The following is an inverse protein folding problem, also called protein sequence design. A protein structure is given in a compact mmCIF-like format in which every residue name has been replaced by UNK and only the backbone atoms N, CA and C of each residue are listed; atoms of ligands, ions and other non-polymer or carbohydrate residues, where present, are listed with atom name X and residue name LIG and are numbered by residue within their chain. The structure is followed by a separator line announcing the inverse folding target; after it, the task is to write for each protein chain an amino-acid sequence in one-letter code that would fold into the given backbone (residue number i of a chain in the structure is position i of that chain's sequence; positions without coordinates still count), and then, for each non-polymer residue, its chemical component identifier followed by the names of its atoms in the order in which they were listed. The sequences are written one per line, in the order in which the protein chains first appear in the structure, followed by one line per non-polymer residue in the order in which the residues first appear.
data_IF_950681213573
#
_entry.id   IF_950681213573
#
_cell.length_a   1.000
_cell.length_b   1.000
_cell.length_c   1.000
_cell.angle_alpha   90.00
_cell.angle_beta   90.00
_cell.angle_gamma   90.00
#
_symmetry.space_group_name_H-M   'P 1'
#
loop_
_entity.id
_entity.type
_entity.pdbx_description
1 polymer ?
#
# COMPACT_ATOMS: atom_id res chain seq x y z
N UNK A 1 3.18 28.03 6.16
CA UNK A 1 2.29 27.16 5.86
C UNK A 1 2.83 26.01 4.60
N UNK A 2 2.96 24.75 5.06
CA UNK A 2 3.97 23.82 4.41
C UNK A 2 3.10 24.08 2.54
N UNK A 3 3.89 23.49 2.04
CA UNK A 3 4.00 23.94 -0.04
C UNK A 3 3.17 22.27 -0.64
N UNK A 4 3.15 21.35 0.46
CA UNK A 4 2.57 20.14 0.18
C UNK A 4 1.50 19.93 0.61
N UNK A 5 0.72 20.98 1.32
CA UNK A 5 -0.35 20.30 2.04
C UNK A 5 -1.69 20.23 1.48
N UNK A 6 -1.99 20.91 -0.20
CA UNK A 6 -2.76 20.91 -0.85
C UNK A 6 -2.81 19.29 -1.14
N UNK A 7 -1.94 18.75 -1.70
CA UNK A 7 -1.62 17.80 -2.45
C UNK A 7 -1.79 16.48 -1.49
N UNK A 8 -1.30 16.21 -0.20
CA UNK A 8 -1.70 15.86 0.45
C UNK A 8 -2.70 15.25 1.29
N UNK A 9 -3.27 16.57 1.28
CA UNK A 9 -4.98 16.30 1.29
C UNK A 9 -6.12 15.68 0.11
N UNK A 10 -5.21 15.71 -0.74
CA UNK A 10 -5.81 15.00 -2.34
C UNK A 10 -5.76 14.30 -2.06
N UNK A 11 -4.24 13.17 -1.47
CA UNK A 11 -4.24 11.88 -2.23
C UNK A 11 -4.33 10.87 -0.44
N UNK A 12 -3.76 11.77 0.59
CA UNK A 12 -4.13 11.05 1.98
C UNK A 12 -4.93 11.06 3.10
N UNK A 13 -5.94 9.75 2.33
CA UNK A 13 -7.41 10.24 3.07
C UNK A 13 -8.15 9.58 4.37
N UNK A 14 -7.25 9.39 5.37
CA UNK A 14 -7.71 8.72 6.46
C UNK A 14 -8.33 9.97 7.16
N UNK A 15 -9.79 10.20 7.67
CA UNK A 15 -10.24 11.11 8.93
C UNK A 15 -10.03 11.00 10.40
N UNK A 16 -9.64 10.19 10.54
CA UNK A 16 -9.11 9.69 12.06
C UNK A 16 -8.85 8.35 11.98
N UNK A 17 -7.20 8.84 11.49
CA UNK A 17 -5.67 8.09 11.58
C UNK A 17 -5.50 7.78 12.75
N UNK A 18 -5.14 6.31 12.64
CA UNK A 18 -4.35 5.94 13.94
C UNK A 18 -2.85 6.71 14.01
N UNK A 19 -1.92 7.01 15.07
CA UNK A 19 -1.06 7.45 15.47
C UNK A 19 -0.67 7.62 16.19
N UNK A 20 0.69 7.50 16.15
CA UNK A 20 1.42 7.16 17.66
C UNK A 20 3.23 8.30 17.43
N UNK A 21 3.85 8.17 18.17
CA UNK A 21 4.92 8.99 18.22
C UNK A 21 6.78 7.81 18.41
N UNK A 22 6.04 6.29 18.51
CA UNK A 22 6.72 5.88 18.63
C UNK A 22 6.51 4.20 17.70
N UNK A 23 7.58 4.00 17.01
CA UNK A 23 7.60 3.19 16.01
C UNK A 23 6.90 1.59 16.66
N UNK A 24 5.85 0.99 16.02
CA UNK A 24 5.85 -0.43 16.47
C UNK A 24 4.71 -0.25 17.85
N UNK A 25 4.31 0.89 18.63
CA UNK A 25 3.77 1.11 19.44
C UNK A 25 1.82 0.93 19.50
N UNK A 26 1.75 1.61 20.63
CA UNK A 26 0.16 1.77 20.56
C UNK A 26 -0.64 2.92 19.81
N UNK A 27 -1.44 2.46 18.55
CA UNK A 27 -1.62 3.33 17.92
C UNK A 27 -3.07 4.12 18.58
N UNK A 28 -3.35 5.24 18.70
CA UNK A 28 -4.71 5.46 18.92
C UNK A 28 -5.15 6.31 17.72
N UNK A 29 -6.84 6.00 17.18
CA UNK A 29 -7.61 6.92 16.46
C UNK A 29 -7.31 8.17 17.43
N UNK A 30 -7.09 9.26 16.34
CA UNK A 30 -6.78 10.62 16.32
C UNK A 30 -7.78 11.74 15.79
N UNK A 31 -7.87 12.98 15.87
CA UNK A 31 -8.25 13.89 14.80
C UNK A 31 -6.77 14.04 14.03
N UNK A 32 -7.29 14.18 12.58
CA UNK A 32 -6.40 14.33 11.45
C UNK A 32 -5.30 15.79 11.87
N UNK A 33 -5.72 16.67 12.07
CA UNK A 33 -4.71 17.85 12.77
C UNK A 33 -3.77 17.53 13.96
N UNK A 34 -3.82 16.67 14.94
CA UNK A 34 -3.23 15.85 15.92
C UNK A 34 -2.29 14.58 15.25
N UNK A 35 -2.88 14.15 14.22
CA UNK A 35 -2.08 12.67 13.75
C UNK A 35 -1.02 13.07 12.82
N UNK A 36 -1.49 14.19 12.05
CA UNK A 36 -0.26 14.86 11.45
C UNK A 36 0.55 15.80 11.74
N UNK A 37 0.82 15.49 13.47
CA UNK A 37 1.80 15.95 14.30
C UNK A 37 2.99 14.75 15.03
N UNK A 38 2.01 13.99 14.62
CA UNK A 38 3.03 12.90 15.50
C UNK A 38 4.24 11.98 14.41
N UNK A 39 4.70 11.21 14.71
CA UNK A 39 5.49 10.42 14.03
C UNK A 39 5.04 8.94 12.82
N UNK A 40 4.39 8.43 13.52
CA UNK A 40 3.80 7.25 12.66
C UNK A 40 2.70 7.38 12.60
N UNK A 41 1.68 7.32 11.33
CA UNK A 41 0.46 7.76 10.83
C UNK A 41 0.13 6.51 9.91
N UNK A 42 -1.19 6.51 10.24
CA UNK A 42 -2.37 5.47 9.00
C UNK A 42 -2.13 6.39 7.78
N UNK A 43 -1.05 5.20 6.71
CA UNK A 43 -1.58 5.68 5.42
C UNK A 43 -2.81 5.58 5.11
N UNK A 44 -3.74 4.79 4.93
CA UNK A 44 -4.60 4.39 3.75
C UNK A 44 -5.98 3.68 4.99
N UNK A 45 -7.34 4.18 4.75
CA UNK A 45 -8.41 3.65 5.04
C UNK A 45 -8.65 2.05 5.08
N UNK A 46 -9.33 1.32 5.28
CA UNK A 46 -9.30 -0.11 4.89
C UNK A 46 -10.36 -0.55 4.09
N UNK A 47 -11.10 0.53 3.33
CA UNK A 47 -11.71 0.59 2.13
C UNK A 47 -11.53 0.87 1.39
N UNK A 48 -10.13 2.16 0.96
CA UNK A 48 -9.89 1.86 -0.23
C UNK A 48 -7.94 2.34 0.36
N UNK A 49 -7.67 2.72 -0.75
CA UNK A 49 -6.31 2.88 -1.28
C UNK A 49 -5.86 3.63 -1.52
N UNK A 50 -5.50 4.70 -1.45
CA UNK A 50 -4.64 6.31 -2.16
C UNK A 50 -2.76 6.53 -2.32
N UNK A 51 -2.28 5.31 -1.25
CA UNK A 51 -0.75 5.80 -0.86
C UNK A 51 -0.79 4.17 -1.31
N UNK A 52 0.38 3.96 -1.85
CA UNK A 52 1.34 2.58 -2.21
C UNK A 52 2.59 2.92 -1.58
N UNK A 53 3.00 2.05 -0.73
CA UNK A 53 4.13 2.27 0.12
C UNK A 53 5.03 1.06 0.31
N UNK A 54 6.12 1.64 0.14
CA UNK A 54 6.87 0.28 0.18
C UNK A 54 7.89 0.79 1.32
N UNK A 55 8.70 -0.05 2.24
CA UNK A 55 9.53 0.02 3.43
C UNK A 55 10.81 -0.37 3.18
N UNK A 56 12.18 0.58 3.22
CA UNK A 56 13.38 0.26 2.73
C UNK A 56 14.26 0.44 3.86
N UNK A 57 15.34 -0.72 4.30
CA UNK A 57 16.70 -0.82 5.26
C UNK A 57 18.03 -0.44 4.36
N UNK A 58 18.29 0.91 4.50
CA UNK A 58 19.59 0.89 3.02
C UNK A 58 20.30 2.27 2.95
N UNK A 59 20.80 2.51 2.01
CA UNK A 59 21.57 3.51 1.44
C UNK A 59 20.88 3.90 -0.11
N UNK A 60 20.72 5.34 -0.09
CA UNK A 60 19.91 6.13 -1.40
C UNK A 60 20.59 5.37 -2.86
N UNK A 61 21.47 4.68 -3.21
CA UNK A 61 22.43 5.20 -4.49
C UNK A 61 21.58 4.76 -5.81
N UNK A 62 21.17 3.55 -5.48
CA UNK A 62 20.94 2.37 -6.72
C UNK A 62 19.38 2.04 -6.49
N UNK A 63 18.54 2.49 -6.03
CA UNK A 63 17.01 1.27 -5.65
C UNK A 63 15.97 2.06 -6.22
N UNK A 64 16.45 2.83 -7.46
CA UNK A 64 14.98 3.99 -7.96
C UNK A 64 15.56 4.17 -9.58
N UNK A 65 16.54 3.34 -10.13
CA UNK A 65 17.00 3.46 -11.31
C UNK A 65 15.80 2.56 -12.61
N UNK A 66 14.90 3.88 -12.56
CA UNK A 66 13.70 3.29 -14.28
C UNK A 66 12.90 3.50 -13.37
N UNK A 67 12.78 3.24 -12.08
CA UNK A 67 11.24 3.45 -11.49
C UNK A 67 10.85 5.21 -11.98
N UNK A 68 9.48 5.45 -11.93
CA UNK A 68 9.37 6.43 -11.53
C UNK A 68 9.54 7.58 -10.63
N UNK A 69 10.40 8.77 -10.42
CA UNK A 69 10.60 9.33 -9.08
C UNK A 69 8.84 8.82 -7.86
N UNK A 70 9.30 8.71 -6.37
CA UNK A 70 8.74 8.36 -5.53
C UNK A 70 7.57 9.91 -5.70
N UNK A 71 6.31 9.60 -5.18
CA UNK A 71 5.71 11.26 -4.75
C UNK A 71 6.36 11.55 -3.66
N UNK A 72 7.13 10.74 -2.19
CA UNK A 72 8.35 11.40 -1.36
C UNK A 72 8.45 10.06 -0.81
N UNK A 73 9.33 10.38 -0.14
CA UNK A 73 10.19 9.19 0.96
C UNK A 73 10.27 9.89 1.87
N UNK A 74 10.23 9.12 3.01
CA UNK A 74 10.08 10.09 4.36
C UNK A 74 11.18 9.04 5.48
N UNK A 75 12.08 9.77 5.12
CA UNK A 75 13.63 8.83 6.06
C UNK A 75 13.54 8.74 7.60
N UNK A 76 13.72 7.96 8.67
CA UNK A 76 14.50 8.14 9.08
C UNK A 76 15.71 8.40 9.42
N UNK A 77 16.30 9.30 10.58
CA UNK A 77 17.56 10.05 9.75
C UNK A 77 18.12 9.18 11.43
N UNK A 78 18.21 8.26 12.31
CA UNK A 78 18.74 7.65 13.35
C UNK A 78 18.49 6.24 12.60
N UNK A 79 17.79 5.80 11.85
CA UNK A 79 17.60 4.11 11.37
C UNK A 79 18.16 3.66 10.33
N UNK A 80 18.24 4.81 8.92
CA UNK A 80 18.18 5.25 7.69
C UNK A 80 17.00 4.23 7.25
N UNK A 81 16.27 3.92 8.02
CA UNK A 81 15.13 2.98 7.09
C UNK A 81 14.23 3.87 6.38
N UNK A 82 13.34 3.88 5.34
CA UNK A 82 12.36 5.01 4.96
C UNK A 82 11.27 4.21 4.27
N UNK A 83 10.49 4.97 4.26
CA UNK A 83 9.10 4.65 3.75
C UNK A 83 8.91 5.68 2.11
N UNK A 84 9.21 4.90 0.94
CA UNK A 84 8.64 5.49 -0.47
C UNK A 84 7.95 5.13 -0.44
N UNK A 85 7.29 6.39 -1.13
CA UNK A 85 5.43 6.38 -1.18
C UNK A 85 4.79 7.15 -2.34
N UNK A 86 3.99 6.17 -3.35
CA UNK A 86 3.56 6.49 -4.76
C UNK A 86 1.88 7.23 -4.31
N UNK A 87 1.93 8.24 -4.36
CA UNK A 87 0.53 8.67 -4.46
C UNK A 87 -0.06 8.34 -5.54
N UNK A 88 -1.41 7.76 -5.45
CA UNK A 88 -2.46 7.55 -7.09
C UNK A 88 -3.16 8.82 -7.16
N UNK A 89 -3.34 9.04 -8.54
CA UNK A 89 -4.38 10.15 -9.01
C UNK A 89 -5.93 9.53 -8.59
N UNK A 90 -5.85 8.51 -8.84
CA UNK A 90 -7.75 7.79 -8.14
C UNK A 90 -6.90 6.29 -7.51
N UNK A 91 -7.76 6.80 -6.46
CA UNK A 91 -7.94 6.18 -5.15
C UNK A 91 -8.28 4.64 -6.07
N UNK A 92 -8.16 3.18 -5.30
CA UNK A 92 -8.52 1.85 -5.49
C UNK A 92 -9.33 1.11 -4.25
N UNK A 93 -10.76 1.47 -4.37
CA UNK A 93 -11.78 1.01 -3.49
C UNK A 93 -11.21 -0.49 -3.38
N UNK A 94 -11.19 -0.99 -1.96
CA UNK A 94 -11.03 -2.59 -1.57
C UNK A 94 -12.43 -3.21 -1.26
N UNK A 95 -13.45 -3.02 -1.21
CA UNK A 95 -14.72 -3.35 -0.69
C UNK A 95 -15.07 -4.64 -2.09
N UNK A 96 -16.15 -5.28 -1.48
CA UNK A 96 -17.03 -6.17 -2.34
C UNK A 96 -17.29 -5.93 -3.65
N UNK A 97 -18.10 -4.53 -3.44
CA UNK A 97 -18.20 -4.34 -4.51
C UNK A 97 -17.56 -3.43 -5.60
N UNK A 98 -15.93 -3.62 -5.44
CA UNK A 98 -15.37 -2.69 -6.50
C UNK A 98 -14.64 -3.59 -7.76
N UNK A 99 -14.58 -2.84 -8.46
CA UNK A 99 -13.97 -3.09 -9.75
C UNK A 99 -12.56 -3.94 -9.62
N UNK A 100 -12.68 -5.53 -9.64
CA UNK A 100 -11.68 -6.43 -9.22
C UNK A 100 -10.40 -6.17 -10.78
N UNK A 101 -10.42 -5.47 -11.47
CA UNK A 101 -9.21 -5.38 -11.65
C UNK A 101 -8.51 -4.26 -11.94
N UNK A 102 -9.00 -3.10 -10.91
CA UNK A 102 -8.07 -2.18 -10.64
C UNK A 102 -6.77 -2.74 -9.26
N UNK A 103 -7.85 -3.70 -8.49
CA UNK A 103 -7.76 -4.15 -6.93
C UNK A 103 -6.26 -5.49 -7.44
N UNK A 104 -6.46 -6.24 -8.67
CA UNK A 104 -5.61 -7.03 -8.81
C UNK A 104 -4.14 -6.37 -9.05
N UNK A 105 -4.69 -5.56 -10.00
CA UNK A 105 -3.55 -4.69 -10.70
C UNK A 105 -2.57 -3.61 -9.38
N UNK A 106 -3.12 -3.50 -8.17
CA UNK A 106 -2.92 -3.25 -7.04
C UNK A 106 -1.94 -3.92 -6.37
N UNK A 107 -2.47 -5.15 -5.92
CA UNK A 107 -1.70 -5.99 -5.84
C UNK A 107 -0.34 -6.78 -6.64
N UNK A 108 -0.45 -6.54 -7.37
CA UNK A 108 1.24 -6.60 -8.56
C UNK A 108 2.00 -5.72 -8.59
N UNK A 109 1.13 -4.51 -8.58
CA UNK A 109 2.20 -3.23 -8.07
C UNK A 109 3.03 -3.17 -7.08
N UNK A 110 2.59 -3.74 -6.02
CA UNK A 110 2.70 -3.43 -4.47
C UNK A 110 3.62 -5.15 -4.53
N UNK A 111 3.19 -5.90 -5.14
CA UNK A 111 4.42 -6.52 -4.74
C UNK A 111 5.61 -6.51 -6.06
N UNK A 112 5.70 -5.90 -6.73
CA UNK A 112 6.99 -5.57 -7.92
C UNK A 112 7.48 -4.71 -7.12
N UNK A 113 7.15 -3.59 -6.83
CA UNK A 113 7.80 -2.62 -5.80
C UNK A 113 8.57 -3.10 -5.04
N UNK A 114 7.89 -3.66 -3.69
CA UNK A 114 8.12 -4.68 -2.59
C UNK A 114 9.84 -5.20 -3.08
N UNK A 115 9.42 -5.88 -4.68
CA UNK A 115 10.43 -7.23 -5.27
C UNK A 115 11.94 -6.30 -5.48
N UNK A 116 11.33 -5.61 -6.15
CA UNK A 116 12.39 -4.52 -7.15
C UNK A 116 13.16 -3.46 -5.79
N UNK A 117 12.40 -2.74 -4.87
CA UNK A 117 13.12 -1.97 -4.12
C UNK A 117 13.52 -2.62 -2.77
N UNK A 118 13.46 -4.28 -2.94
CA UNK A 118 14.38 -5.08 -2.07
C UNK A 118 13.38 -4.58 -0.02
N UNK A 119 12.27 -3.91 -0.07
CA UNK A 119 11.13 -3.94 0.39
C UNK A 119 11.19 -5.03 1.82
N UNK A 120 10.75 -4.70 3.04
CA UNK A 120 10.39 -5.52 3.96
C UNK A 120 9.28 -6.33 3.62
N UNK A 121 8.80 -7.71 3.08
CA UNK A 121 8.22 -8.45 3.32
C UNK A 121 7.04 -8.51 4.64
N UNK A 122 7.58 -8.28 5.39
CA UNK A 122 6.49 -8.18 6.80
C UNK A 122 5.61 -6.97 7.08
N UNK A 123 6.49 -6.16 5.98
CA UNK A 123 5.40 -4.57 5.78
C UNK A 123 4.29 -4.64 5.37
N UNK A 124 3.24 -4.09 6.38
CA UNK A 124 2.20 -4.26 6.06
C UNK A 124 1.38 -2.94 4.68
N UNK A 125 1.97 -2.05 4.85
CA UNK A 125 1.69 -0.95 4.52
C UNK A 125 0.50 0.03 5.49
N UNK A 126 0.31 -0.45 6.31
CA UNK A 126 -0.64 -0.09 7.56
C UNK A 126 -0.14 1.53 8.04
N UNK A 127 1.10 1.52 8.49
CA UNK A 127 1.79 2.38 9.36
C UNK A 127 2.32 3.07 8.63
N UNK A 128 2.51 4.53 8.39
CA UNK A 128 3.84 5.21 7.77
C UNK A 128 4.36 6.20 8.27
N UNK A 129 5.51 6.67 8.16
CA UNK A 129 6.55 7.43 8.93
C UNK A 129 5.68 8.96 8.18
N UNK A 130 5.56 9.59 8.97
CA UNK A 130 4.97 10.85 8.59
C UNK A 130 5.73 11.97 8.29
N UNK A 131 5.59 12.44 6.60
CA UNK A 131 6.66 13.43 5.91
C UNK A 131 6.38 14.80 6.85
N UNK A 132 5.28 15.03 7.52
CA UNK A 132 4.85 16.24 8.27
C UNK A 132 5.84 16.53 9.36
N UNK A 133 6.08 15.29 10.20
CA UNK A 133 7.00 15.23 11.54
C UNK A 133 8.24 15.41 11.52
N UNK A 134 9.16 15.89 12.52
CA UNK A 134 10.23 16.43 12.63
C UNK A 134 11.37 15.35 12.70
N UNK A 135 10.23 14.19 13.10
CA UNK A 135 10.92 13.01 13.62
C UNK A 135 11.64 12.34 11.82
N UNK A 136 11.37 12.69 11.03
CA UNK A 136 11.41 12.48 9.72
C UNK A 136 12.03 13.14 8.91
N UNK A 137 12.65 13.05 7.56
CA UNK A 137 13.39 14.11 7.04
C UNK A 137 12.63 13.34 5.69
N UNK A 138 11.91 14.72 5.08
CA UNK A 138 10.50 13.73 3.66
C UNK A 138 11.60 14.60 2.42
N UNK A 139 11.69 13.91 1.38
CA UNK A 139 12.29 13.96 0.43
C UNK A 139 10.90 14.19 -0.56
N UNK A 140 10.73 14.80 -1.54
CA UNK A 140 9.64 15.55 -2.30
C UNK A 140 10.05 15.02 -3.48
N UNK A 141 8.79 14.05 -4.44
CA UNK A 141 9.53 14.12 -5.91
C UNK A 141 8.90 15.63 -7.04
N UNK A 142 9.26 15.44 -7.82
CA UNK A 142 8.77 16.14 -8.30
C UNK A 142 7.34 16.75 -8.78
N UNK A 143 6.61 17.91 -8.74
CA UNK A 143 5.65 18.70 -9.19
C UNK A 143 4.25 17.90 -8.36
N UNK A 144 4.72 17.23 -7.02
CA UNK A 144 4.02 16.67 -6.39
C UNK A 144 2.81 15.91 -7.05
N UNK A 145 3.62 14.50 -8.09
CA UNK A 145 2.63 13.83 -9.07
C UNK A 145 2.04 12.83 -8.48
N UNK A 146 0.71 12.72 -8.95
CA UNK A 146 -0.04 11.79 -8.62
C UNK A 146 0.01 10.11 -9.77
N UNK A 147 0.18 9.49 -9.49
CA UNK A 147 0.11 8.43 -10.41
C UNK A 147 -0.63 7.26 -10.41
N UNK A 148 -1.06 7.00 -11.98
CA UNK A 148 -2.03 6.40 -12.51
C UNK A 148 -1.38 5.18 -12.41
N UNK A 149 -2.46 3.60 -12.02
CA UNK A 149 -1.69 2.42 -11.88
C UNK A 149 -1.19 2.34 -12.71
N UNK A 150 -1.42 2.38 -14.12
CA UNK A 150 -1.00 1.92 -15.57
C UNK A 150 0.44 2.26 -15.68
N UNK A 151 0.76 3.64 -14.93
CA UNK A 151 2.03 4.45 -15.45
C UNK A 151 3.23 3.35 -14.56
N UNK A 152 2.56 2.97 -13.04
CA UNK A 152 3.61 2.54 -11.87
C UNK A 152 3.67 1.13 -12.65
N UNK A 153 2.35 0.33 -13.23
CA UNK A 153 2.38 -0.93 -13.78
C UNK A 153 3.61 -1.44 -15.11
N UNK A 154 3.09 -0.05 -15.71
CA UNK A 154 4.63 0.12 -17.19
C UNK A 154 6.14 -0.04 -16.29
N UNK A 155 6.29 0.85 -15.92
CA UNK A 155 7.48 1.48 -15.46
C UNK A 155 7.82 -0.17 -14.75
N UNK A 156 7.09 -0.43 -13.83
CA UNK A 156 8.01 -1.78 -13.18
C UNK A 156 7.41 -2.98 -14.24
N UNK A 157 7.15 -3.00 -15.44
CA UNK A 157 7.14 -3.89 -16.92
C UNK A 157 8.23 -3.86 -17.59
N UNK A 158 8.45 -2.78 -18.01
CA UNK A 158 9.83 -2.19 -18.56
C UNK A 158 10.65 -3.03 -17.74
N UNK A 159 11.27 -2.71 -16.46
CA UNK A 159 11.67 -3.59 -15.69
C UNK A 159 12.05 -4.94 -15.33
N UNK A 160 11.13 -5.69 -15.96
CA UNK A 160 10.86 -7.19 -15.78
C UNK A 160 10.33 -7.46 -14.16
N UNK A 161 10.07 -5.92 -13.11
CA UNK A 161 9.96 -6.26 -12.02
C UNK A 161 8.18 -6.49 -11.69
N UNK A 162 7.18 -6.31 -12.71
CA UNK A 162 6.21 -6.75 -13.04
C UNK A 162 5.39 -8.06 -12.48
N UNK A 163 4.96 -8.93 -11.55
CA UNK A 163 4.70 -10.03 -11.41
C UNK A 163 3.52 -10.43 -12.69
N UNK A 164 3.05 -11.80 -12.91
CA UNK A 164 2.50 -12.57 -13.27
C UNK A 164 1.17 -12.67 -12.53
N UNK A 165 0.04 -12.29 -13.08
CA UNK A 165 -1.24 -12.48 -12.66
C UNK A 165 -1.82 -13.91 -11.99
N UNK A 166 -1.02 -14.82 -12.15
CA UNK A 166 -1.08 -15.88 -11.57
C UNK A 166 0.10 -16.52 -10.93
N UNK A 167 0.91 -15.37 -10.38
CA UNK A 167 2.42 -16.27 -9.47
C UNK A 167 1.64 -15.66 -8.13
N UNK A 168 1.30 -16.58 -7.56
CA UNK A 168 0.72 -16.55 -5.93
C UNK A 168 1.80 -16.27 -4.98
N UNK A 169 3.03 -16.90 -5.34
CA UNK A 169 4.13 -16.49 -4.58
C UNK A 169 4.51 -15.23 -4.48
N UNK A 170 4.62 -14.54 -5.64
CA UNK A 170 5.10 -13.02 -5.66
C UNK A 170 4.15 -12.20 -4.91
N UNK A 171 2.22 -12.50 -5.16
CA UNK A 171 1.49 -11.92 -5.09
C UNK A 171 1.14 -12.33 -3.45
N UNK A 172 1.51 -12.49 -2.96
CA UNK A 172 1.87 -13.03 -1.16
C UNK A 172 2.14 -12.08 -0.48
N UNK A 173 3.24 -11.29 -1.19
CA UNK A 173 4.37 -10.65 -0.74
C UNK A 173 3.88 -9.28 -0.11
N UNK A 174 2.50 -9.05 -0.30
CA UNK A 174 1.86 -7.89 -0.12
C UNK A 174 0.42 -7.99 0.40
N UNK A 175 -0.24 -7.26 1.41
CA UNK A 175 -1.39 -7.17 1.93
C UNK A 175 -2.29 -7.05 1.11
N UNK A 176 -2.32 -6.49 -0.18
CA UNK A 176 -3.54 -6.77 -1.21
C UNK A 176 -3.66 -7.75 -2.08
N UNK A 177 -2.17 -8.18 -2.45
CA UNK A 177 -1.69 -9.43 -2.75
C UNK A 177 -2.61 -10.68 -2.13
N UNK A 178 -2.23 -10.50 -0.95
CA UNK A 178 -2.86 -12.45 0.28
C UNK A 178 -4.22 -11.53 -0.01
N UNK A 179 -4.93 -10.33 0.23
CA UNK A 179 -6.31 -10.66 -0.22
C UNK A 179 -6.82 -11.17 -1.11
N UNK A 180 -6.41 -11.12 -2.26
CA UNK A 180 -6.27 -10.90 -3.90
C UNK A 180 -6.05 -12.81 -4.26
N UNK A 181 -5.09 -13.62 -3.66
CA UNK A 181 -4.52 -14.51 -3.63
C UNK A 181 -5.71 -15.74 -2.91
N UNK A 182 -5.69 -15.17 -1.88
CA UNK A 182 -7.42 -15.87 -0.68
C UNK A 182 -8.35 -16.00 -1.44
N UNK A 183 -8.92 -14.51 -2.28
CA UNK A 183 -10.14 -14.43 -2.90
C UNK A 183 -10.06 -15.57 -3.95
N UNK A 184 -9.45 -15.63 -4.95
CA UNK A 184 -9.35 -16.03 -6.05
C UNK A 184 -9.14 -18.23 -5.94
N UNK A 185 -8.10 -17.63 -4.93
CA UNK A 185 -8.39 -19.61 -4.31
C UNK A 185 -10.20 -19.61 -3.67
N UNK A 186 -10.72 -19.49 -3.08
CA UNK A 186 -11.41 -19.55 -2.04
C UNK A 186 -12.84 -19.54 -3.57
N UNK A 187 -13.00 -18.44 -4.46
CA UNK A 187 -14.07 -18.55 -5.32
C UNK A 187 -14.23 -19.36 -6.12
N UNK A 188 -12.99 -19.68 -6.55
CA UNK A 188 -12.80 -21.15 -7.55
C UNK A 188 -13.30 -22.21 -6.99
N UNK A 189 -13.15 -22.62 -5.40
CA UNK A 189 -13.49 -22.97 -4.62
C UNK A 189 -15.19 -23.53 -4.92
N UNK A 190 -15.90 -22.69 -4.17
CA UNK A 190 -16.99 -21.93 -4.09
C UNK A 190 -17.72 -22.17 -5.36
N UNK A 191 -17.53 -21.82 -6.54
CA UNK A 191 -17.74 -22.21 -7.44
C UNK A 191 -18.63 -23.31 -8.10
N UNK A 192 -17.55 -24.35 -7.98
CA UNK A 192 -17.56 -25.85 -8.05
C UNK A 192 -18.77 -26.35 -7.08
N UNK A 193 -18.87 -25.88 -6.04
CA UNK A 193 -19.66 -26.32 -4.82
C UNK A 193 -21.11 -25.84 -4.75
N UNK A 194 -21.61 -24.64 -5.40
CA UNK A 194 -22.62 -23.79 -5.25
C UNK A 194 -24.05 -24.38 -4.98
N UNK A 195 -23.56 -25.53 -6.09
CA UNK A 195 -25.32 -26.37 -6.11
C UNK A 195 -25.44 -27.68 -5.42
N UNK A 196 -24.23 -27.92 -4.06
CA UNK A 196 -24.10 -29.24 -3.06
C UNK A 196 -25.01 -28.75 -1.94
N UNK A 197 -25.17 -27.59 -1.60
CA UNK A 197 -25.44 -27.32 -0.16
C UNK A 197 -26.53 -26.48 -0.32
N UNK A 198 -27.78 -26.92 0.66
CA UNK A 198 -29.20 -25.73 0.16
C UNK A 198 -29.36 -24.64 1.40
N UNK A 199 -28.65 -25.37 2.73
CA UNK A 199 -28.84 -24.35 4.30
C UNK A 199 -27.49 -23.67 3.81
N UNK A 200 -27.59 -22.33 4.58
CA UNK A 200 -26.23 -21.74 4.92
C UNK A 200 -25.42 -21.87 5.77
N UNK A 201 -26.27 -22.68 7.23
CA UNK A 201 -25.32 -23.06 8.19
C UNK A 201 -24.30 -24.37 7.66
N UNK A 202 -24.98 -25.40 6.79
CA UNK A 202 -23.84 -26.39 6.08
C UNK A 202 -23.03 -25.59 5.26
N UNK A 203 -23.39 -24.85 4.58
CA UNK A 203 -22.42 -23.60 3.73
C UNK A 203 -20.98 -23.32 4.56
N UNK A 204 -21.41 -22.38 5.79
CA UNK A 204 -20.74 -21.99 5.89
C UNK A 204 -19.61 -22.98 6.71
N UNK A 205 -20.03 -24.20 7.79
CA UNK A 205 -18.59 -25.31 8.34
C UNK A 205 -18.59 -26.14 7.43
N UNK A 206 -18.50 -25.97 6.41
CA UNK A 206 -17.53 -27.02 5.52
C UNK A 206 -16.55 -26.11 4.56
N UNK A 207 -16.16 -24.89 4.66
CA UNK A 207 -15.32 -23.73 3.91
C UNK A 207 -13.97 -24.61 4.67
N UNK A 208 -13.07 -24.39 3.69
CA UNK A 208 -11.40 -24.70 3.27
C UNK A 208 -10.63 -23.73 4.49
#
# INVERSE_FOLDING_TARGET
MNPHADFLNACWMPRAPLASNAEGGTYKRTTRAKALTLAYIEANPLVLQSLIITDHDGGMADELLGLPAPSWTALNRHTNSRHIVYALAAPVYLTDAANRRPIRLLARIESGLATFLEGDPAFTGRITKNPLSEAHLPIWGEDQHRYGLKEIATALSDLGALPRYDDHKALTTSGVGRNVDLFDYLRKWAYTRRGSYQDQAEWEAIGP
#
